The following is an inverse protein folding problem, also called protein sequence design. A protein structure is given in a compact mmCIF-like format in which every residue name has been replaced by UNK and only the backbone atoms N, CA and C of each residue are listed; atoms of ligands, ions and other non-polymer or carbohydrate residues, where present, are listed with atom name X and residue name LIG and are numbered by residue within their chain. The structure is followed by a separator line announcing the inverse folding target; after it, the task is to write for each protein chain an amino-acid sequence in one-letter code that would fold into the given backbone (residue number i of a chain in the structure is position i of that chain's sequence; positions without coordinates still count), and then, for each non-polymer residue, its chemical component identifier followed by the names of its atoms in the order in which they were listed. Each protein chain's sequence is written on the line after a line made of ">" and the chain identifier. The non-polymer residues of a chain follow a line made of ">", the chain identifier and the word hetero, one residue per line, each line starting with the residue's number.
data_IF_707252196399
#
_entry.id   IF_707252196399
#
_cell.length_a   1.000
_cell.length_b   1.000
_cell.length_c   1.000
_cell.angle_alpha   90.00
_cell.angle_beta   90.00
_cell.angle_gamma   90.00
#
_symmetry.space_group_name_H-M   'P 1'
#
loop_
_entity.id
_entity.type
_entity.pdbx_description
1 polymer ?
#
# COMPACT_ATOMS: atom_id res chain seq x y z
N UNK A 1 0.98 1.98 27.21
CA UNK A 1 2.20 2.08 27.02
C UNK A 1 2.41 2.26 25.19
N UNK A 2 2.95 2.45 24.52
CA UNK A 2 3.09 3.16 23.34
C UNK A 2 3.26 2.04 22.64
N UNK A 3 3.31 2.10 21.13
CA UNK A 3 3.50 0.99 19.95
C UNK A 3 5.26 1.14 20.26
N UNK A 4 5.37 0.38 19.63
CA UNK A 4 7.17 0.52 19.53
C UNK A 4 7.35 1.46 18.05
N UNK A 5 8.77 2.03 18.17
CA UNK A 5 8.48 2.84 16.93
C UNK A 5 9.28 2.56 15.96
N UNK A 6 8.53 3.32 14.60
CA UNK A 6 8.86 3.07 13.81
C UNK A 6 9.16 4.19 12.70
N UNK A 7 9.66 3.81 11.06
CA UNK A 7 10.27 4.92 9.92
C UNK A 7 9.10 4.91 8.92
N UNK A 8 8.64 5.07 8.69
CA UNK A 8 8.26 4.98 6.83
C UNK A 8 8.58 6.23 5.62
N UNK A 9 9.63 5.72 5.05
CA UNK A 9 9.80 6.64 3.92
C UNK A 9 10.06 6.21 2.61
N UNK A 10 9.70 7.02 2.00
CA UNK A 10 9.51 7.11 0.18
C UNK A 10 11.26 6.16 -0.31
N UNK A 11 11.15 5.60 -1.24
CA UNK A 11 12.57 4.30 -1.21
C UNK A 11 12.49 3.88 -2.72
N UNK A 12 13.97 3.72 -3.04
CA UNK A 12 14.45 3.66 -4.78
C UNK A 12 13.89 2.26 -4.28
N UNK A 13 13.18 1.44 -5.66
CA UNK A 13 13.20 0.00 -5.80
C UNK A 13 14.60 -0.70 -6.15
N UNK A 14 15.80 -0.22 -6.87
CA UNK A 14 16.73 -0.67 -7.33
C UNK A 14 17.84 -0.80 -5.52
N UNK A 15 17.53 0.00 -5.21
CA UNK A 15 18.42 0.19 -4.16
C UNK A 15 17.62 -0.85 -2.76
N UNK A 16 16.29 -1.07 -2.49
CA UNK A 16 15.65 -1.49 -1.57
C UNK A 16 15.09 -2.80 -1.83
N UNK A 17 15.17 -3.25 -3.10
CA UNK A 17 13.97 -4.28 -3.36
C UNK A 17 14.35 -5.22 -2.83
N UNK A 18 15.18 -6.13 -1.66
CA UNK A 18 15.27 -6.97 -0.98
C UNK A 18 14.53 -6.86 -0.11
N UNK A 19 14.54 -5.47 0.74
CA UNK A 19 14.08 -5.21 1.49
C UNK A 19 12.18 -5.32 1.55
N UNK A 20 12.04 -4.78 0.17
CA UNK A 20 10.33 -4.86 0.24
C UNK A 20 10.00 -6.43 -0.59
N UNK A 21 10.38 -6.64 -1.25
CA UNK A 21 10.68 -8.25 -1.02
C UNK A 21 10.29 -9.09 -0.71
N UNK A 22 11.50 -8.87 0.73
CA UNK A 22 11.20 -9.43 1.72
C UNK A 22 9.72 -9.60 2.77
N UNK A 23 9.24 -8.13 2.85
CA UNK A 23 8.03 -8.02 3.33
C UNK A 23 6.63 -8.53 2.49
N UNK A 24 7.19 -8.36 1.36
CA UNK A 24 5.54 -8.80 0.19
C UNK A 24 5.57 -10.11 0.17
N UNK A 25 6.72 -10.97 -0.12
CA UNK A 25 6.77 -12.34 0.23
C UNK A 25 6.50 -13.12 1.63
N UNK A 26 6.44 -12.47 2.56
CA UNK A 26 6.28 -12.95 3.98
C UNK A 26 4.56 -13.21 3.40
N UNK A 27 3.72 -11.32 3.59
CA UNK A 27 2.48 -11.25 3.49
C UNK A 27 1.80 -12.17 1.79
N UNK A 28 2.19 -11.59 0.87
CA UNK A 28 1.26 -12.29 -0.09
C UNK A 28 1.67 -13.76 -0.42
N UNK A 29 2.75 -13.83 -0.55
CA UNK A 29 3.04 -15.75 -0.81
C UNK A 29 3.10 -16.44 0.30
N UNK A 30 3.48 -16.21 1.45
CA UNK A 30 3.56 -16.83 2.43
C UNK A 30 2.28 -17.04 3.00
N UNK A 31 1.49 -15.85 3.64
CA UNK A 31 0.39 -15.67 4.39
C UNK A 31 -0.65 -16.01 3.48
N UNK A 32 -0.79 -15.27 2.50
CA UNK A 32 -1.93 -15.29 1.65
C UNK A 32 -1.86 -16.42 0.46
N UNK A 33 -1.14 -17.10 0.05
CA UNK A 33 -0.67 -18.21 -0.59
C UNK A 33 -1.21 -17.38 -2.05
N UNK A 34 -0.66 -16.30 -2.40
CA UNK A 34 -0.64 -15.41 -3.62
C UNK A 34 0.51 -16.30 -4.62
N UNK A 35 0.19 -17.03 -5.63
CA UNK A 35 1.40 -17.30 -6.26
C UNK A 35 2.66 -16.36 -6.68
N UNK A 36 3.51 -17.20 -6.18
CA UNK A 36 5.17 -15.83 -6.38
C UNK A 36 4.87 -15.03 -7.77
N UNK A 37 4.65 -15.98 -9.04
CA UNK A 37 4.96 -15.36 -9.49
C UNK A 37 3.90 -14.40 -10.49
N UNK A 38 2.94 -14.21 -9.52
CA UNK A 38 1.75 -13.44 -9.61
C UNK A 38 2.37 -11.40 -8.89
N UNK A 39 3.08 -11.94 -7.98
CA UNK A 39 3.49 -10.96 -7.07
C UNK A 39 4.34 -9.89 -7.87
N UNK A 40 4.93 -10.75 -8.24
CA UNK A 40 6.52 -9.29 -9.23
C UNK A 40 6.06 -9.25 -10.14
N UNK A 41 6.04 -7.79 -10.61
CA UNK A 41 5.03 -7.38 -12.36
C UNK A 41 6.38 -6.53 -13.01
N UNK A 42 6.69 -5.81 -13.82
CA UNK A 42 6.98 -4.73 -14.43
C UNK A 42 6.54 -3.46 -14.09
N UNK A 43 5.78 -3.22 -13.29
CA UNK A 43 5.23 -1.95 -12.64
C UNK A 43 6.14 -1.65 -11.36
N UNK A 44 6.97 -2.05 -10.76
CA UNK A 44 8.02 -2.19 -9.85
C UNK A 44 8.83 -1.21 -10.20
N UNK A 45 9.34 -1.69 -11.50
CA UNK A 45 10.67 -0.67 -11.21
C UNK A 45 10.42 0.71 -11.69
N UNK A 46 8.58 1.17 -12.43
CA UNK A 46 8.57 2.49 -12.30
C UNK A 46 7.85 2.96 -11.18
N UNK A 47 7.57 2.39 -10.39
CA UNK A 47 6.62 3.17 -9.12
C UNK A 47 7.23 3.51 -7.95
N UNK A 48 6.60 4.32 -7.49
CA UNK A 48 6.77 4.96 -6.05
C UNK A 48 6.64 3.59 -5.16
N UNK A 49 7.78 3.68 -4.30
CA UNK A 49 8.05 2.69 -3.44
C UNK A 49 8.03 2.97 -2.17
N UNK A 50 7.30 2.83 -0.80
CA UNK A 50 7.10 3.10 0.34
C UNK A 50 7.62 1.62 1.03
N UNK A 51 8.77 2.18 2.18
CA UNK A 51 9.30 1.06 3.05
C UNK A 51 8.83 1.62 4.36
N UNK A 52 8.15 1.04 5.01
CA UNK A 52 8.54 1.01 6.86
C UNK A 52 9.32 0.16 7.33
N UNK A 53 9.86 0.46 8.46
CA UNK A 53 11.27 0.11 9.18
C UNK A 53 11.12 -0.26 10.39
N UNK A 54 11.51 -1.05 11.27
CA UNK A 54 11.46 -1.15 12.75
C UNK A 54 12.44 0.15 12.99
N UNK A 55 12.34 -0.01 14.43
CA UNK A 55 14.15 1.19 14.70
C UNK A 55 15.32 0.37 14.45
N UNK A 56 15.34 -0.70 14.55
CA UNK A 56 16.66 -1.35 14.24
C UNK A 56 16.77 -1.74 12.59
N UNK A 57 15.73 -0.68 11.82
CA UNK A 57 16.21 -0.91 10.48
C UNK A 57 15.38 -2.75 9.75
N UNK A 58 15.08 -3.19 10.53
CA UNK A 58 14.11 -4.32 9.80
C UNK A 58 12.70 -3.80 9.23
N UNK A 59 12.92 -4.76 7.65
CA UNK A 59 11.55 -4.20 6.91
C UNK A 59 10.04 -4.95 7.93
N UNK A 60 9.39 -3.97 7.79
CA UNK A 60 7.72 -4.50 8.84
C UNK A 60 6.46 -4.14 7.64
N UNK A 61 6.83 -2.68 6.55
CA UNK A 61 6.05 -2.68 5.58
C UNK A 61 6.22 -2.29 4.48
N UNK A 62 5.16 -2.33 3.16
CA UNK A 62 5.17 -1.85 2.40
C UNK A 62 4.03 -1.01 1.55
N UNK A 63 4.15 0.04 0.57
CA UNK A 63 3.20 0.00 -0.12
C UNK A 63 3.83 0.51 -1.65
N UNK A 64 3.32 0.81 -2.69
CA UNK A 64 3.53 1.24 -3.83
C UNK A 64 2.64 1.70 -4.72
N UNK A 65 3.00 2.64 -5.41
CA UNK A 65 2.19 3.80 -6.51
C UNK A 65 2.63 3.51 -7.74
N UNK A 66 1.97 3.15 -8.91
CA UNK A 66 2.06 2.89 -9.92
C UNK A 66 1.61 4.52 -10.59
N UNK A 67 1.66 4.26 -12.31
CA UNK A 67 1.96 5.58 -13.05
C UNK A 67 0.54 6.03 -13.29
N UNK A 68 -0.62 5.22 -13.15
CA UNK A 68 -2.27 5.59 -13.56
C UNK A 68 -3.07 6.13 -12.13
N UNK A 69 -1.55 5.91 -11.11
CA UNK A 69 -2.66 6.70 -9.62
C UNK A 69 -3.28 5.47 -8.67
N UNK A 70 -2.71 4.70 -9.39
CA UNK A 70 -3.40 3.32 -8.23
C UNK A 70 -2.03 2.62 -7.24
N UNK A 71 -2.74 2.65 -6.14
CA UNK A 71 -1.87 2.17 -4.92
C UNK A 71 -2.26 1.00 -5.27
N UNK A 72 -1.32 -0.24 -4.39
CA UNK A 72 -1.41 -1.19 -4.60
C UNK A 72 -0.23 -1.93 -3.73
N UNK A 73 -0.08 -3.51 -3.18
CA UNK A 73 1.33 -4.08 -2.48
C UNK A 73 1.48 -3.26 -1.57
N UNK A 74 0.55 -3.36 -0.53
CA UNK A 74 0.43 -2.99 0.76
C UNK A 74 0.15 -3.70 1.48
N UNK A 75 1.46 -3.95 2.41
CA UNK A 75 1.46 -5.36 3.15
C UNK A 75 2.17 -5.17 4.30
N UNK A 76 1.65 -4.88 6.04
CA UNK A 76 2.39 -5.01 6.87
C UNK A 76 2.71 -6.37 7.43
N UNK A 77 3.74 -6.44 8.40
CA UNK A 77 3.45 -8.11 8.69
C UNK A 77 2.91 -8.30 10.17
N UNK A 78 2.47 -9.84 10.28
CA UNK A 78 1.29 -9.74 11.29
C UNK A 78 1.89 -9.04 12.56
N UNK A 79 2.64 -9.08 13.03
CA UNK A 79 2.80 -8.10 14.43
C UNK A 79 2.91 -7.08 14.39
N UNK A 80 3.00 -6.82 13.70
CA UNK A 80 3.06 -5.05 13.36
C UNK A 80 1.83 -4.59 12.99
N UNK A 81 0.85 -5.11 12.58
CA UNK A 81 -0.46 -4.67 12.54
C UNK A 81 -1.12 -4.21 13.56
N UNK A 82 -2.53 -3.48 13.54
CA UNK A 82 -2.75 -2.13 14.62
C UNK A 82 -2.27 -1.38 15.26
N UNK A 83 -0.75 -0.99 14.80
CA UNK A 83 0.29 -0.10 15.46
C UNK A 83 0.24 0.86 14.22
N UNK A 84 -0.40 1.41 13.10
CA UNK A 84 -0.60 2.17 12.52
C UNK A 84 0.22 2.14 11.65
N UNK A 85 1.09 1.27 11.24
CA UNK A 85 1.80 0.98 10.43
C UNK A 85 1.18 1.30 8.61
N UNK A 86 0.11 0.21 8.77
CA UNK A 86 -0.68 0.76 7.11
C UNK A 86 -1.13 1.87 7.08
N UNK A 87 -1.37 2.57 7.98
CA UNK A 87 -2.26 4.22 7.61
C UNK A 87 -0.85 5.15 7.35
N UNK A 88 0.30 4.72 8.26
CA UNK A 88 1.04 5.60 7.82
C UNK A 88 1.89 5.32 6.63
N UNK A 89 1.56 4.33 6.02
CA UNK A 89 2.13 4.15 4.20
C UNK A 89 1.35 4.47 3.46
N UNK A 90 -0.40 4.21 3.58
CA UNK A 90 -1.23 5.02 2.99
C UNK A 90 -1.01 6.75 3.02
N UNK A 91 -1.13 7.40 4.00
CA UNK A 91 -0.86 8.69 4.38
C UNK A 91 0.69 9.10 3.17
N UNK A 92 1.66 8.19 3.64
CA UNK A 92 2.65 8.65 2.48
C UNK A 92 2.53 8.29 1.09
N UNK A 93 2.13 7.16 0.20
CA UNK A 93 1.68 6.88 -0.46
C UNK A 93 0.94 8.21 -1.17
N UNK A 94 -0.08 8.48 -0.45
CA UNK A 94 -1.69 9.87 -1.01
C UNK A 94 -0.50 10.78 -1.43
N UNK A 95 0.39 11.49 -0.56
CA UNK A 95 1.08 12.51 -0.60
C UNK A 95 1.97 12.20 -1.67
N UNK A 96 2.33 11.18 -1.91
CA UNK A 96 3.06 11.31 -3.44
C UNK A 96 2.29 11.54 -4.78
N UNK A 97 0.99 10.77 -4.38
CA UNK A 97 0.06 10.66 -5.69
C UNK A 97 -0.12 12.62 -5.49
N UNK A 98 -0.52 13.39 -4.42
CA UNK A 98 -0.87 14.76 -4.52
C UNK A 98 0.19 15.40 -5.22
N UNK A 99 1.78 14.93 -4.91
CA UNK A 99 2.70 15.49 -5.66
C UNK A 99 2.88 15.24 -7.26
N UNK A 100 2.45 13.98 -7.42
CA UNK A 100 2.37 13.35 -8.93
C UNK A 100 0.91 14.13 -9.83
N UNK A 101 0.35 14.89 -9.30
CA UNK A 101 -0.89 15.57 -9.59
C UNK A 101 -2.31 14.60 -9.35
N UNK A 102 -2.04 13.80 -9.23
CA UNK A 102 -3.69 12.60 -8.88
C UNK A 102 -4.63 13.71 -8.50
N UNK A 103 -5.40 13.39 -9.56
CA UNK A 103 -6.68 13.89 -8.62
C UNK A 103 -7.55 12.91 -8.60
N UNK A 104 -7.51 11.80 -8.71
CA UNK A 104 -8.32 10.53 -7.94
C UNK A 104 -7.11 9.38 -7.99
N UNK A 105 -6.99 8.78 -6.77
CA UNK A 105 -6.49 7.60 -6.56
C UNK A 105 -7.09 6.89 -6.46
N UNK A 106 -6.66 5.50 -6.74
CA UNK A 106 -7.75 4.53 -6.85
C UNK A 106 -6.95 2.97 -6.23
N UNK A 107 -7.47 1.87 -6.42
CA UNK A 107 -7.02 0.92 -5.50
C UNK A 107 -7.84 -0.90 -5.56
N UNK A 108 -7.53 -1.54 -5.24
CA UNK A 108 -8.14 -2.73 -5.69
C UNK A 108 -8.09 -3.35 -3.99
N UNK A 109 -9.17 -2.95 -3.03
CA UNK A 109 -9.01 -3.64 -1.82
C UNK A 109 -9.46 -5.10 -2.03
N UNK A 110 -8.66 -5.59 -0.89
CA UNK A 110 -9.25 -6.86 -0.24
C UNK A 110 -10.07 -6.70 0.66
N UNK A 111 -11.13 -7.83 0.31
CA UNK A 111 -12.86 -7.07 0.98
C UNK A 111 -12.85 -7.04 2.40
N UNK A 112 -11.56 -7.90 3.25
CA UNK A 112 -11.74 -7.80 4.35
C UNK A 112 -10.87 -6.36 4.79
N UNK A 113 -10.17 -5.53 3.83
CA UNK A 113 -9.42 -4.29 3.98
C UNK A 113 -9.80 -3.30 3.94
N UNK A 114 -11.44 -3.15 3.40
CA UNK A 114 -12.42 -1.94 3.33
C UNK A 114 -12.93 -1.22 4.00
N UNK A 115 -12.85 -1.89 5.44
CA UNK A 115 -13.05 -0.63 5.61
C UNK A 115 -11.84 0.14 6.64
N UNK A 116 -10.73 -0.59 6.50
CA UNK A 116 -9.44 0.39 6.74
C UNK A 116 -9.18 1.57 5.41
N UNK A 117 -9.70 0.99 4.61
CA UNK A 117 -9.38 2.21 3.08
C UNK A 117 -10.68 3.50 3.57
N UNK A 118 -12.09 2.89 4.37
CA UNK A 118 -12.97 3.67 4.32
C UNK A 118 -12.91 4.80 5.38
N UNK A 119 -11.85 4.37 6.31
CA UNK A 119 -11.31 5.33 7.80
C UNK A 119 -10.60 6.10 6.94
N UNK A 120 -9.98 5.82 5.92
CA UNK A 120 -9.31 6.94 5.27
C UNK A 120 -9.76 7.92 3.92
N UNK A 121 -10.90 7.65 3.95
CA UNK A 121 -11.94 8.77 2.75
C UNK A 121 -12.09 8.00 1.60
N UNK A 122 -11.31 6.26 1.47
CA UNK A 122 -11.92 6.34 0.05
C UNK A 122 -13.55 5.46 0.05
N UNK A 123 -13.82 5.23 -1.23
CA UNK A 123 -15.02 4.75 -1.21
C UNK A 123 -15.25 3.55 -2.41
N UNK A 124 -16.05 2.63 -1.82
CA UNK A 124 -16.02 1.06 -3.08
C UNK A 124 -16.80 1.88 -3.99
N UNK A 125 -16.03 1.24 -5.57
CA UNK A 125 -17.25 1.56 -6.51
C UNK A 125 -17.08 -0.33 -7.45
N UNK A 126 -17.94 -0.60 -8.36
CA UNK A 126 -18.21 -1.40 -8.66
C UNK A 126 -18.35 -3.00 -8.12
N UNK A 127 -18.77 -3.79 -8.79
CA UNK A 127 -18.69 -4.92 -7.99
C UNK A 127 -17.50 -5.76 -7.23
N UNK A 128 -17.88 -6.61 -6.47
CA UNK A 128 -16.36 -7.78 -5.95
C UNK A 128 -16.00 -8.39 -7.16
N UNK A 129 -14.70 -8.60 -7.28
CA UNK A 129 -14.21 -9.43 -8.09
C UNK A 129 -12.72 -10.53 -7.99
N UNK A 130 -12.44 -11.23 -8.60
CA UNK A 130 -11.36 -12.26 -7.97
C UNK A 130 -9.80 -11.53 -8.20
N UNK A 131 -9.23 -11.16 -8.05
CA UNK A 131 -7.35 -11.17 -8.14
C UNK A 131 -6.41 -11.96 -7.39
N UNK A 132 -5.94 -12.75 -7.78
CA UNK A 132 -5.23 -13.95 -7.15
C UNK A 132 -5.79 -14.36 -6.47
N UNK A 133 -6.91 -14.98 -6.53
CA UNK A 133 -7.50 -15.50 -5.72
C UNK A 133 -8.39 -15.79 -4.72
N UNK A 134 -8.45 -13.93 -4.79
CA UNK A 134 -8.90 -13.48 -3.57
C UNK A 134 -9.74 -12.50 -3.75
N UNK A 135 -11.51 -12.43 -3.00
CA UNK A 135 -12.28 -11.13 -3.46
C UNK A 135 -11.63 -9.77 -3.10
N UNK A 136 -11.88 -9.05 -4.09
CA UNK A 136 -11.36 -7.70 -4.22
C UNK A 136 -12.79 -6.77 -4.52
N UNK A 137 -12.62 -5.28 -4.36
CA UNK A 137 -13.28 -4.27 -4.96
C UNK A 137 -12.68 -3.13 -4.86
N UNK A 138 -13.11 -2.38 -6.23
CA UNK A 138 -12.22 -1.06 -6.52
C UNK A 138 -12.62 -0.12 -5.48
N UNK A 139 -11.70 0.44 -4.94
CA UNK A 139 -11.89 1.89 -4.27
C UNK A 139 -11.54 3.09 -4.85
N UNK A 140 -11.52 4.12 -4.74
CA UNK A 140 -11.48 5.51 -5.29
C UNK A 140 -11.18 6.34 -3.76
N UNK A 141 -10.53 7.55 -3.81
CA UNK A 141 -10.58 8.48 -2.91
C UNK A 141 -10.01 9.82 -3.95
N UNK A 142 -10.93 10.60 -4.37
CA UNK A 142 -10.48 12.07 -4.49
C UNK A 142 -10.03 13.07 -4.47
N UNK A 143 -8.54 13.35 -4.55
CA UNK A 143 -8.05 14.64 -4.22
C UNK A 143 -7.73 15.77 -4.36
N UNK A 144 -8.27 16.17 -5.69
CA UNK A 144 -9.12 17.44 -5.80
C UNK A 144 -10.04 18.06 -4.68
N UNK A 145 -10.90 17.41 -4.41
CA UNK A 145 -12.03 17.80 -3.37
C UNK A 145 -11.16 18.07 -2.06
N UNK A 146 -9.92 17.71 -1.78
CA UNK A 146 -9.00 17.90 -0.52
C UNK A 146 -8.40 19.29 -0.59
N UNK A 147 -8.83 19.90 -1.97
CA UNK A 147 -7.11 21.05 -1.73
C UNK A 147 -7.98 22.40 -1.62
N UNK A 148 -7.25 23.42 -0.84
CA UNK A 148 -7.97 24.28 -0.74
C UNK A 148 -8.78 25.25 -1.49
N UNK A 149 -10.52 25.69 -0.76
CA UNK A 149 -10.84 26.62 -2.00
C UNK A 149 -10.13 27.74 -1.72
N UNK A 150 -10.41 28.63 -2.98
CA UNK A 150 -10.03 30.12 -3.33
C UNK A 150 -11.57 31.03 -2.37
#
# INVERSE_FOLDING_TARGET
>A
MNAPPFIVRPVNWLATRDKLAAVRRTVFVFEQNVPEELEWDQEDERAYHVLATAEDGTPIGTGRLILQCQIGRMAVLKKWRRRGVGSAILQALLALAEKEGCAVVHLHAQTHAIPFYEVHGFTSCGEEFQEAGIPHRKMELSLAGQLPRQ
#
